data_IF_584739605074
#
_entry.id   IF_584739605074
#
_cell.length_a   1.000
_cell.length_b   1.000
_cell.length_c   1.000
_cell.angle_alpha   90.00
_cell.angle_beta   90.00
_cell.angle_gamma   90.00
#
_symmetry.space_group_name_H-M   'P 1'
#
loop_
_entity.id
_entity.type
_entity.pdbx_description
1 polymer ?
#
# COMPACT_ATOMS: atom_id res chain seq x y z
N UNK A 1 -20.94 -23.34 -10.54
CA UNK A 1 -20.20 -23.66 -9.20
C UNK A 1 -19.93 -22.86 -8.49
N UNK A 2 -20.23 -21.44 -7.78
CA UNK A 2 -19.78 -20.43 -6.80
C UNK A 2 -18.56 -19.63 -7.85
N UNK A 3 -18.98 -18.81 -9.08
CA UNK A 3 -17.92 -17.58 -9.43
C UNK A 3 -18.00 -16.52 -8.32
N UNK A 4 -17.18 -17.01 -7.35
CA UNK A 4 -16.65 -15.78 -5.72
C UNK A 4 -16.24 -14.43 -6.29
N UNK A 5 -17.49 -13.76 -6.60
CA UNK A 5 -17.06 -12.40 -6.88
C UNK A 5 -15.34 -11.83 -5.87
N UNK A 6 -14.92 -11.33 -6.64
CA UNK A 6 -13.23 -10.66 -6.07
C UNK A 6 -13.38 -10.16 -4.97
N UNK A 7 -13.37 -10.30 -4.17
CA UNK A 7 -13.45 -9.02 -2.32
C UNK A 7 -13.01 -7.63 -3.40
N UNK A 8 -12.56 -7.35 -4.27
CA UNK A 8 -12.18 -5.82 -4.70
C UNK A 8 -13.19 -5.30 -5.75
N UNK A 9 -14.28 -6.21 -5.94
CA UNK A 9 -15.64 -6.21 -6.78
C UNK A 9 -16.68 -5.10 -6.16
N UNK A 10 -16.34 -4.91 -5.13
CA UNK A 10 -17.64 -4.38 -4.26
C UNK A 10 -17.36 -3.36 -3.54
N UNK A 11 -16.80 -2.02 -4.12
CA UNK A 11 -16.71 -0.99 -3.56
C UNK A 11 -17.48 0.15 -4.52
N UNK A 12 -18.42 1.10 -4.40
CA UNK A 12 -18.85 2.17 -5.38
C UNK A 12 -18.06 3.02 -5.89
N UNK A 13 -17.66 4.09 -7.07
CA UNK A 13 -17.28 4.84 -6.79
C UNK A 13 -17.14 6.10 -5.56
N UNK A 14 -18.32 6.06 -5.57
CA UNK A 14 -18.77 6.83 -4.27
C UNK A 14 -18.16 6.44 -3.00
N UNK A 15 -17.94 5.87 -2.70
CA UNK A 15 -17.64 5.00 -1.65
C UNK A 15 -15.63 5.60 -1.72
N UNK A 16 -14.89 4.70 -2.74
CA UNK A 16 -13.81 4.94 -2.92
C UNK A 16 -13.72 6.62 -2.63
N UNK A 17 -13.84 7.38 -3.42
CA UNK A 17 -13.96 8.77 -3.25
C UNK A 17 -14.04 9.19 -1.90
N UNK A 18 -15.07 9.26 -0.88
CA UNK A 18 -15.08 9.67 0.33
C UNK A 18 -14.27 8.68 1.54
N UNK A 19 -13.57 7.52 1.26
CA UNK A 19 -12.35 7.12 1.61
C UNK A 19 -11.07 7.53 1.01
N UNK A 20 -10.87 7.79 0.08
CA UNK A 20 -9.60 8.75 -0.41
C UNK A 20 -9.88 10.14 0.43
N UNK A 21 -11.00 10.89 0.15
CA UNK A 21 -11.03 11.81 0.93
C UNK A 21 -11.16 11.96 2.32
N UNK A 22 -11.30 11.21 2.76
CA UNK A 22 -11.10 10.76 4.53
C UNK A 22 -9.59 10.68 4.99
N UNK A 23 -9.03 10.18 3.74
CA UNK A 23 -7.35 10.05 3.75
C UNK A 23 -7.05 11.16 3.59
N UNK A 24 -6.91 11.76 2.49
CA UNK A 24 -6.36 13.41 2.72
C UNK A 24 -5.54 14.02 3.39
N UNK A 25 -6.14 14.33 5.07
CA UNK A 25 -5.44 14.77 5.82
C UNK A 25 -4.24 14.14 6.40
N UNK A 26 -4.08 12.67 6.56
CA UNK A 26 -2.92 12.07 6.51
C UNK A 26 -2.28 11.82 5.69
N UNK A 27 -2.37 12.22 4.48
CA UNK A 27 -1.20 12.44 2.66
C UNK A 27 -0.42 13.66 3.36
N UNK A 28 -1.55 14.52 3.64
CA UNK A 28 -0.95 16.28 3.27
C UNK A 28 0.14 15.88 4.61
N UNK A 29 -0.41 15.64 6.20
CA UNK A 29 0.98 15.59 6.76
C UNK A 29 1.94 14.91 6.58
N UNK A 30 2.35 13.80 5.52
CA UNK A 30 3.37 13.19 5.57
C UNK A 30 3.80 13.58 4.12
N UNK A 31 3.30 14.67 3.46
CA UNK A 31 3.67 14.99 2.06
C UNK A 31 4.97 15.49 1.99
N UNK A 32 6.39 15.11 1.04
CA UNK A 32 7.13 15.57 0.84
C UNK A 32 8.34 14.75 2.09
N UNK A 33 8.25 14.03 3.23
CA UNK A 33 8.84 13.56 4.21
C UNK A 33 9.02 12.51 3.63
N UNK A 34 10.26 12.06 4.48
CA UNK A 34 10.90 10.85 3.98
C UNK A 34 10.29 10.46 4.58
N UNK A 35 9.91 8.76 4.16
CA UNK A 35 9.35 7.74 5.92
C UNK A 35 10.37 6.42 5.38
N UNK A 36 11.64 5.68 6.26
CA UNK A 36 11.95 4.70 6.21
C UNK A 36 11.27 3.44 6.91
N UNK A 37 11.05 2.46 5.47
CA UNK A 37 10.03 1.10 6.07
C UNK A 37 11.32 0.00 6.07
N UNK A 38 11.03 -0.32 7.23
CA UNK A 38 11.56 -1.61 7.56
C UNK A 38 11.11 -3.16 6.66
N UNK A 39 11.59 -3.68 5.69
CA UNK A 39 10.60 -4.82 4.88
C UNK A 39 11.95 -6.37 5.61
N UNK A 40 11.18 -7.01 5.82
CA UNK A 40 11.96 -8.02 6.31
C UNK A 40 10.67 -9.92 6.69
N UNK A 41 11.41 -10.73 7.39
CA UNK A 41 10.48 -11.63 7.66
C UNK A 41 9.78 -12.72 6.40
N UNK A 42 8.76 -13.12 7.02
CA UNK A 42 7.34 -13.76 6.09
C UNK A 42 6.85 -12.42 4.51
N UNK A 43 6.98 -11.86 5.06
CA UNK A 43 6.82 -10.94 3.58
C UNK A 43 7.51 -10.80 2.78
N UNK A 44 8.60 -11.24 3.23
CA UNK A 44 10.13 -11.03 1.87
C UNK A 44 9.60 -12.81 1.34
N UNK A 45 9.11 -14.04 1.59
CA UNK A 45 8.76 -14.91 1.16
C UNK A 45 7.53 -15.51 0.52
N UNK A 46 7.05 -14.88 0.77
CA UNK A 46 5.45 -14.91 -0.11
C UNK A 46 5.17 -13.86 -1.06
N UNK A 47 4.69 -14.24 -2.12
CA UNK A 47 4.88 -13.67 -3.64
C UNK A 47 3.87 -12.71 -3.73
N UNK A 48 2.56 -12.98 -3.05
CA UNK A 48 1.41 -12.45 -2.58
C UNK A 48 1.65 -11.05 -1.73
N UNK A 49 2.48 -11.55 -0.57
CA UNK A 49 2.79 -10.33 0.09
C UNK A 49 3.91 -8.86 -0.40
N UNK A 50 4.85 -10.05 -1.62
CA UNK A 50 5.90 -9.02 -1.83
C UNK A 50 5.45 -7.86 -2.82
N UNK A 51 4.10 -8.04 -3.31
CA UNK A 51 3.55 -7.73 -4.42
C UNK A 51 2.86 -6.66 -3.82
N UNK A 52 2.12 -7.19 -2.70
CA UNK A 52 0.73 -6.10 -1.80
C UNK A 52 1.90 -4.75 -1.03
N UNK A 53 3.13 -5.60 -0.93
CA UNK A 53 4.35 -4.31 -0.01
C UNK A 53 4.58 -3.64 -1.14
N UNK A 54 5.08 -3.92 -2.84
CA UNK A 54 5.70 -3.20 -3.49
C UNK A 54 4.73 -2.02 -4.07
N UNK A 55 3.15 -2.27 -4.42
CA UNK A 55 2.09 -1.64 -4.42
C UNK A 55 1.99 -0.69 -3.33
N UNK A 56 2.08 -0.47 -2.44
CA UNK A 56 2.05 0.23 -1.18
C UNK A 56 3.18 0.85 -1.26
N UNK A 57 4.37 0.98 -1.65
CA UNK A 57 5.49 1.52 -1.28
C UNK A 57 5.50 2.88 -2.21
N UNK A 58 4.95 2.18 -3.83
CA UNK A 58 4.56 3.04 -5.10
C UNK A 58 3.44 3.92 -4.37
N UNK A 59 2.21 3.62 -3.93
CA UNK A 59 1.26 4.16 -3.31
C UNK A 59 2.08 5.82 -3.07
N UNK A 60 2.56 5.14 -1.50
CA UNK A 60 3.74 6.31 -0.85
C UNK A 60 4.13 7.33 -1.75
N UNK A 61 4.93 6.36 -2.93
CA UNK A 61 5.48 7.47 -3.74
C UNK A 61 4.44 8.20 -4.55
N UNK A 62 3.94 7.66 -5.19
CA UNK A 62 2.53 8.27 -6.18
C UNK A 62 1.63 9.47 -5.26
N UNK A 63 1.49 9.21 -4.19
CA UNK A 63 0.51 10.30 -2.91
C UNK A 63 1.97 11.29 -2.69
N UNK A 64 3.10 11.69 -3.04
CA UNK A 64 3.95 12.57 -2.53
C UNK A 64 4.59 12.35 -1.45
N UNK A 65 4.67 10.95 -0.69
CA UNK A 65 6.04 10.41 0.14
C UNK A 65 7.26 10.08 -0.28
N UNK A 66 8.21 10.14 0.07
CA UNK A 66 9.88 9.94 -0.34
C UNK A 66 10.05 8.20 0.33
N UNK A 67 9.02 7.19 0.19
CA UNK A 67 10.06 6.11 0.96
C UNK A 67 10.86 5.71 0.70
N UNK A 68 11.63 5.07 1.66
CA UNK A 68 12.87 4.38 1.55
C UNK A 68 13.01 3.27 2.18
N UNK A 69 12.99 1.99 1.39
CA UNK A 69 12.82 0.43 2.07
C UNK A 69 14.31 0.29 2.70
N UNK A 70 14.48 -0.32 3.34
CA UNK A 70 15.52 -0.96 3.78
C UNK A 70 15.08 -2.67 4.14
N UNK A 71 15.60 -3.58 3.27
CA UNK A 71 15.28 -5.23 3.69
C UNK A 71 16.75 -5.64 4.57
N UNK A 72 16.46 -6.65 4.95
CA UNK A 72 17.55 -7.72 5.65
C UNK A 72 18.11 -8.19 4.10
N UNK A 73 19.22 -9.33 4.23
CA UNK A 73 19.76 -10.06 3.64
C UNK A 73 18.88 -11.75 4.41
N UNK A 74 18.53 -12.51 3.97
CA UNK A 74 18.17 -13.78 4.55
C UNK A 74 16.65 -14.00 3.42
N UNK A 75 17.36 -15.55 2.83
CA UNK A 75 16.65 -15.90 1.58
C UNK A 75 14.98 -15.87 1.29
#
# INVERSE_FOLDING_TARGET
MTDTPDPAAVSSPAVKAAVLSEALPYIRRFHGKTIVVKYGGNAMTEEALQRSFAHDVVLLKLVGLNPVVVHGGGP
#
